data_IF_231431810709
#
_entry.id   IF_231431810709
#
_cell.length_a   1.000
_cell.length_b   1.000
_cell.length_c   1.000
_cell.angle_alpha   90.00
_cell.angle_beta   90.00
_cell.angle_gamma   90.00
#
_symmetry.space_group_name_H-M   'P 1'
#
loop_
_entity.id
_entity.type
_entity.pdbx_description
1 polymer ?
#
# COMPACT_ATOMS: atom_id res chain seq x y z
N UNK A 1 29.55 11.68 -11.98
CA UNK A 1 30.07 9.92 -11.49
C UNK A 1 29.32 8.85 -11.91
N UNK A 2 28.93 8.29 -12.79
CA UNK A 2 27.79 7.05 -12.95
C UNK A 2 27.95 6.24 -11.34
N UNK A 3 26.14 6.36 -11.18
CA UNK A 3 26.25 5.77 -9.66
C UNK A 3 26.65 4.27 -9.65
N UNK A 4 27.46 3.80 -8.85
CA UNK A 4 28.31 2.44 -8.74
C UNK A 4 27.07 1.41 -8.47
N UNK A 5 27.28 -0.07 -8.76
CA UNK A 5 26.05 -1.20 -8.99
C UNK A 5 25.76 -1.45 -7.34
N UNK A 6 26.99 -0.86 -6.22
CA UNK A 6 26.65 -0.84 -4.72
C UNK A 6 25.17 0.14 -4.47
N UNK A 7 26.26 1.22 -5.31
CA UNK A 7 24.54 2.03 -4.77
C UNK A 7 23.41 1.95 -5.38
N UNK A 8 23.38 1.38 -6.25
CA UNK A 8 22.18 0.88 -6.98
C UNK A 8 21.31 -0.08 -5.92
N UNK A 9 22.35 -0.88 -5.82
CA UNK A 9 21.37 -1.97 -4.76
C UNK A 9 20.79 -1.50 -3.47
N UNK A 10 21.68 -0.55 -2.72
CA UNK A 10 21.74 -0.08 -1.49
C UNK A 10 20.64 0.74 -1.71
N UNK A 11 20.25 1.65 -2.76
CA UNK A 11 19.31 2.60 -2.72
C UNK A 11 17.72 1.67 -2.86
N UNK A 12 18.20 0.73 -3.86
CA UNK A 12 17.02 -0.46 -4.41
C UNK A 12 16.25 -0.60 -2.69
N UNK A 13 16.62 -1.39 -2.04
CA UNK A 13 16.46 -1.46 -0.68
C UNK A 13 16.19 -0.19 0.42
N UNK A 14 16.66 0.47 0.18
CA UNK A 14 16.11 1.60 0.91
C UNK A 14 14.70 2.09 0.72
N UNK A 15 14.41 1.97 -0.70
CA UNK A 15 13.03 2.57 -1.44
C UNK A 15 11.83 1.83 -1.19
N UNK A 16 12.50 -0.09 -0.79
CA UNK A 16 11.92 -0.98 -0.59
C UNK A 16 11.37 -0.73 1.05
N UNK A 17 12.74 -0.52 1.56
CA UNK A 17 11.90 -0.55 3.08
C UNK A 17 10.81 0.79 3.30
N UNK A 18 11.00 1.56 2.38
CA UNK A 18 10.97 3.38 2.91
C UNK A 18 9.43 2.50 2.17
N UNK A 19 9.12 2.65 1.20
CA UNK A 19 8.03 2.28 0.62
C UNK A 19 6.48 0.92 1.65
N UNK A 20 7.60 0.13 2.25
CA UNK A 20 6.51 -0.73 3.01
C UNK A 20 6.48 -0.47 4.20
N UNK A 21 7.17 0.86 5.07
CA UNK A 21 6.43 1.84 6.08
C UNK A 21 5.72 2.80 5.49
N UNK A 22 5.40 3.10 4.52
CA UNK A 22 4.21 3.97 4.17
C UNK A 22 3.35 2.92 3.95
N UNK A 23 3.63 1.65 3.31
CA UNK A 23 2.24 1.00 2.85
C UNK A 23 1.97 0.28 4.16
N UNK A 24 2.57 0.40 5.54
CA UNK A 24 2.28 0.15 6.90
C UNK A 24 1.33 1.42 7.34
N UNK A 25 1.90 1.93 7.12
CA UNK A 25 1.38 3.62 8.03
C UNK A 25 -0.21 3.72 7.17
N UNK A 26 -0.41 4.09 5.88
CA UNK A 26 -1.50 3.81 4.88
C UNK A 26 -2.21 2.74 5.63
N UNK A 27 -1.77 1.27 5.44
CA UNK A 27 -2.99 0.49 6.37
C UNK A 27 -3.26 0.48 8.00
N UNK A 28 -2.36 1.43 8.49
CA UNK A 28 -2.85 2.04 10.10
C UNK A 28 -3.94 3.05 9.46
N UNK A 29 -4.07 4.28 8.84
CA UNK A 29 -5.09 4.80 8.28
C UNK A 29 -6.19 4.70 8.00
N UNK A 30 -6.31 3.76 6.94
CA UNK A 30 -7.62 3.07 6.42
C UNK A 30 -7.97 2.21 7.48
N UNK A 31 -7.38 1.33 8.62
CA UNK A 31 -8.43 0.98 9.33
C UNK A 31 -8.48 1.75 10.41
N UNK A 32 -7.61 3.22 11.13
CA UNK A 32 -8.46 3.70 11.90
C UNK A 32 -10.11 4.30 11.23
N UNK A 33 -9.95 4.68 10.16
CA UNK A 33 -10.67 5.51 9.04
C UNK A 33 -12.44 4.42 9.42
N UNK A 34 -11.96 3.36 8.98
CA UNK A 34 -13.17 2.65 8.88
C UNK A 34 -13.82 2.35 10.05
N UNK A 35 -12.67 1.78 11.16
CA UNK A 35 -13.15 2.11 12.65
C UNK A 35 -14.01 3.32 13.32
N UNK A 36 -12.90 4.90 12.97
CA UNK A 36 -14.52 5.92 13.27
C UNK A 36 -15.40 5.87 12.22
N UNK A 37 -15.43 5.35 11.38
CA UNK A 37 -17.16 4.84 10.78
C UNK A 37 -17.93 4.40 10.81
N UNK A 38 -17.36 3.51 11.64
CA UNK A 38 -18.14 1.67 12.63
C UNK A 38 -18.60 2.82 13.52
N UNK A 39 -17.62 3.28 14.50
CA UNK A 39 -18.35 4.10 15.64
C UNK A 39 -19.45 4.85 15.38
N UNK A 40 -19.24 5.79 14.51
CA UNK A 40 -20.25 7.31 14.35
C UNK A 40 -21.11 6.46 13.81
N UNK A 41 -21.32 5.32 12.90
CA UNK A 41 -22.67 4.63 12.22
C UNK A 41 -23.51 4.15 13.71
N UNK A 42 -22.95 3.52 14.85
CA UNK A 42 -23.30 2.71 15.82
C UNK A 42 -23.83 3.87 16.79
N UNK A 43 -23.05 4.85 16.81
CA UNK A 43 -23.81 6.54 17.68
C UNK A 43 -24.94 7.02 17.35
N UNK A 44 -25.23 7.29 15.57
CA UNK A 44 -26.08 7.36 15.47
C UNK A 44 -27.29 6.65 15.14
N UNK A 45 -27.00 5.37 15.02
CA UNK A 45 -27.76 4.20 15.49
C UNK A 45 -28.95 4.37 16.80
N UNK A 46 -27.94 4.55 17.69
CA UNK A 46 -27.81 4.32 19.42
C UNK A 46 -28.84 6.09 19.61
N UNK A 47 -28.25 7.01 18.80
CA UNK A 47 -28.67 7.99 19.34
C UNK A 47 -30.78 8.66 19.12
N UNK A 48 -31.28 7.75 17.68
CA UNK A 48 -32.09 7.86 17.70
C UNK A 48 -32.31 9.08 16.40
N UNK A 49 -31.49 9.46 16.08
CA UNK A 49 -31.18 10.38 14.68
C UNK A 49 -31.93 9.71 13.51
N UNK A 50 -31.60 8.40 13.11
CA UNK A 50 -32.02 7.44 12.23
C UNK A 50 -33.25 7.41 12.61
N UNK A 51 -34.31 7.58 11.38
CA UNK A 51 -36.26 7.85 11.97
C UNK A 51 -36.53 6.99 10.46
N UNK A 52 -37.55 6.52 10.59
CA UNK A 52 -38.21 6.01 9.38
C UNK A 52 -38.96 4.54 9.45
N UNK A 53 -39.86 4.42 8.79
CA UNK A 53 -40.19 2.69 8.84
C UNK A 53 -39.76 1.92 7.66
N UNK A 54 -39.14 2.82 6.46
CA UNK A 54 -38.49 2.04 5.40
C UNK A 54 -37.21 1.97 5.37
N UNK A 55 -36.30 0.75 4.69
CA UNK A 55 -34.75 0.82 5.05
C UNK A 55 -34.57 1.80 4.29
N UNK A 56 -34.52 2.02 2.94
CA UNK A 56 -34.08 2.79 1.85
C UNK A 56 -33.59 4.34 2.83
N UNK A 57 -34.78 4.81 3.52
CA UNK A 57 -34.93 5.94 4.28
C UNK A 57 -33.84 6.31 5.23
N UNK A 58 -33.80 5.06 6.23
CA UNK A 58 -32.82 4.60 7.25
C UNK A 58 -31.39 4.71 6.49
N UNK A 59 -31.17 4.08 5.64
CA UNK A 59 -29.81 4.09 5.36
C UNK A 59 -29.29 5.16 4.06
N UNK A 60 -30.08 6.54 3.70
CA UNK A 60 -29.77 7.31 3.07
C UNK A 60 -29.77 8.36 4.57
N UNK A 61 -30.31 8.29 5.61
CA UNK A 61 -30.00 9.38 6.64
C UNK A 61 -28.81 8.64 7.24
N UNK A 62 -28.24 7.52 7.68
CA UNK A 62 -27.33 6.97 7.90
C UNK A 62 -26.02 7.09 6.64
N UNK A 63 -26.17 7.29 5.73
CA UNK A 63 -25.07 7.93 4.60
C UNK A 63 -24.59 9.28 5.02
N UNK A 64 -25.80 10.43 4.76
CA UNK A 64 -25.33 11.31 5.46
C UNK A 64 -24.91 11.87 6.41
N UNK A 65 -25.09 11.08 7.60
CA UNK A 65 -25.10 11.30 8.97
C UNK A 65 -23.70 11.21 8.96
N UNK A 66 -23.11 9.81 7.97
CA UNK A 66 -21.75 9.43 7.99
C UNK A 66 -20.80 10.14 6.87
N UNK A 67 -21.39 11.05 5.56
CA UNK A 67 -20.55 11.20 4.82
C UNK A 67 -19.17 12.12 4.72
N UNK A 68 -18.82 12.70 6.15
CA UNK A 68 -17.53 13.04 6.16
C UNK A 68 -16.45 11.99 6.55
N UNK A 69 -17.24 10.74 7.36
CA UNK A 69 -16.33 9.43 7.10
C UNK A 69 -16.24 8.77 6.55
N UNK A 70 -17.14 8.59 5.38
CA UNK A 70 -17.43 7.94 3.95
C UNK A 70 -16.12 8.11 3.61
N UNK A 71 -16.09 9.71 2.84
CA UNK A 71 -15.09 10.34 2.43
C UNK A 71 -13.76 9.84 2.84
N UNK A 72 -13.19 9.87 4.29
CA UNK A 72 -12.44 10.04 4.66
C UNK A 72 -11.82 8.72 4.67
N UNK A 73 -12.72 7.07 4.62
CA UNK A 73 -12.21 6.23 4.72
C UNK A 73 -12.04 6.00 2.68
N UNK A 74 -12.72 6.27 1.98
CA UNK A 74 -12.01 6.24 0.49
C UNK A 74 -10.73 6.91 0.19
N UNK A 75 -10.25 7.86 0.87
CA UNK A 75 -9.71 8.88 0.88
C UNK A 75 -8.21 8.05 1.24
N UNK A 76 -8.30 7.16 2.61
CA UNK A 76 -7.34 6.53 2.99
C UNK A 76 -6.77 5.32 2.48
N UNK A 77 -8.68 4.42 1.44
CA UNK A 77 -8.30 3.57 0.94
C UNK A 77 -7.36 3.67 -0.57
N UNK A 78 -7.56 4.93 -1.08
CA UNK A 78 -6.51 5.61 -2.14
C UNK A 78 -4.93 5.63 -1.97
N UNK A 79 -5.04 6.26 -1.03
CA UNK A 79 -3.77 6.43 -0.53
C UNK A 79 -3.23 4.74 -0.01
N UNK A 80 -3.64 4.05 0.48
CA UNK A 80 -2.98 2.60 0.88
C UNK A 80 -3.25 2.03 -0.47
N UNK A 81 -3.29 2.21 -1.31
CA UNK A 81 -3.66 1.61 -2.89
C UNK A 81 -2.77 1.98 -3.29
N UNK A 82 -2.36 3.39 -3.34
CA UNK A 82 -0.85 4.06 -4.40
C UNK A 82 0.45 3.64 -3.46
N UNK A 83 0.40 3.61 -2.31
CA UNK A 83 1.62 2.54 -1.55
C UNK A 83 1.87 1.67 -1.89
N UNK A 84 0.85 1.04 -1.83
CA UNK A 84 0.69 -0.98 -2.30
C UNK A 84 1.27 -0.89 -3.88
N UNK A 85 0.75 0.22 -4.49
CA UNK A 85 1.86 0.47 -5.87
C UNK A 85 3.40 0.64 -6.26
N UNK A 86 3.57 1.45 -5.44
CA UNK A 86 5.03 1.56 -4.72
C UNK A 86 5.95 0.63 -4.14
N UNK A 87 5.19 -0.18 -2.95
CA UNK A 87 5.92 -1.41 -2.24
C UNK A 87 6.44 -2.76 -3.52
N UNK A 88 5.35 -2.55 -4.42
CA UNK A 88 5.29 -3.69 -5.66
C UNK A 88 6.47 -3.32 -6.57
N UNK A 89 6.31 -2.15 -6.90
CA UNK A 89 7.55 -1.07 -7.74
C UNK A 89 8.64 -1.33 -6.92
N UNK A 90 8.96 -1.44 -6.05
CA UNK A 90 10.21 -1.28 -5.29
C UNK A 90 10.81 -2.38 -4.80
N UNK A 91 9.77 -3.70 -4.57
CA UNK A 91 10.11 -5.08 -4.75
C UNK A 91 10.48 -5.57 -5.93
N UNK A 92 9.65 -5.44 -7.49
CA UNK A 92 10.28 -5.66 -8.52
C UNK A 92 11.67 -5.32 -8.64
N UNK A 93 12.04 -3.63 -8.44
CA UNK A 93 13.42 -3.56 -8.78
C UNK A 93 14.42 -4.10 -8.43
N UNK A 94 14.25 -4.49 -6.84
CA UNK A 94 15.26 -5.53 -5.66
C UNK A 94 15.20 -6.84 -6.77
N UNK A 95 14.36 -7.07 -7.01
CA UNK A 95 14.06 -8.72 -7.71
C UNK A 95 14.65 -8.22 -8.93
N UNK A 96 14.57 -7.45 -9.72
CA UNK A 96 15.55 -7.19 -11.09
C UNK A 96 16.89 -7.54 -10.71
N UNK A 97 17.80 -6.45 -9.75
CA UNK A 97 18.95 -6.23 -9.04
C UNK A 97 19.66 -7.71 -8.87
N UNK A 98 18.77 -8.91 -8.24
CA UNK A 98 19.25 -10.34 -7.64
C UNK A 98 19.23 -10.80 -8.39
N UNK A 99 18.75 -10.82 -9.24
CA UNK A 99 18.64 -11.72 -11.07
C UNK A 99 19.48 -11.72 -11.63
N UNK A 100 19.96 -9.89 -11.97
CA UNK A 100 21.15 -9.30 -12.37
C UNK A 100 22.62 -10.16 -12.17
N UNK A 101 22.73 -10.00 -10.42
CA UNK A 101 23.60 -10.09 -10.11
C UNK A 101 23.88 -11.66 -10.25
N UNK A 102 22.87 -12.32 -10.17
CA UNK A 102 22.90 -14.25 -9.89
C UNK A 102 23.05 -14.52 -11.58
N UNK A 103 23.02 -13.32 -12.31
CA UNK A 103 23.32 -13.79 -13.75
C UNK A 103 24.53 -13.53 -14.08
N UNK A 104 25.31 -12.17 -13.94
CA UNK A 104 26.98 -12.10 -14.03
C UNK A 104 27.46 -13.12 -13.30
N UNK A 105 27.22 -13.92 -11.98
CA UNK A 105 27.60 -14.64 -11.39
C UNK A 105 27.77 -15.77 -12.09
N UNK A 106 26.95 -16.44 -13.05
CA UNK A 106 26.54 -17.79 -13.64
C UNK A 106 27.26 -17.42 -15.08
N UNK A 107 27.44 -16.37 -15.24
CA UNK A 107 28.30 -15.68 -16.85
C UNK A 107 29.45 -16.05 -16.57
N UNK A 108 30.20 -15.66 -14.98
CA UNK A 108 31.83 -15.05 -14.63
C UNK A 108 31.94 -17.21 -14.35
N UNK A 109 31.19 -17.61 -13.87
CA UNK A 109 30.97 -19.08 -13.78
C UNK A 109 31.55 -19.96 -15.02
N UNK A 110 30.69 -19.70 -16.03
CA UNK A 110 30.50 -20.09 -17.17
C UNK A 110 32.18 -20.14 -18.30
N UNK A 111 32.64 -18.83 -18.07
CA UNK A 111 33.82 -18.31 -18.70
C UNK A 111 34.35 -18.61 -17.57
N UNK A 112 34.83 -18.86 -16.48
CA UNK A 112 36.12 -19.76 -15.61
C UNK A 112 36.65 -21.26 -16.30
N UNK A 113 34.74 -21.96 -16.60
CA UNK A 113 35.18 -23.63 -16.85
C UNK A 113 35.46 -23.24 -18.69
N UNK A 114 35.38 -22.44 -19.14
CA UNK A 114 35.60 -22.04 -20.67
C UNK A 114 34.82 -22.84 -21.73
N UNK A 115 33.27 -22.70 -20.64
CA UNK A 115 32.13 -22.60 -21.76
C UNK A 115 31.74 -21.49 -22.59
N UNK A 116 32.35 -20.62 -22.28
CA UNK A 116 32.31 -18.77 -23.15
C UNK A 116 33.43 -19.11 -24.13
N UNK A 117 32.80 -19.13 -25.31
CA UNK A 117 33.80 -18.71 -26.59
C UNK A 117 34.52 -17.44 -26.26
#
# INVERSE_FOLDING_TARGET
MAETREDQIKRAYEDLRTARIEMHEASEKDLAARTTLKQKEAALLLSGAIVGKNAETRDAQLKEGCKGELEAVEAARLEKADAQLRSDLASMRVQELQWLIRNDQATADLDARGYVP
#
